data_IF_912659229982
#
_entry.id   IF_912659229982
#
_cell.length_a   1.000
_cell.length_b   1.000
_cell.length_c   1.000
_cell.angle_alpha   90.00
_cell.angle_beta   90.00
_cell.angle_gamma   90.00
#
_symmetry.space_group_name_H-M   'P 1'
#
loop_
_entity.id
_entity.type
_entity.pdbx_description
1 polymer ?
#
# COMPACT_ATOMS: atom_id res chain seq x y z
N UNK A 1 2.62 3.67 35.56
CA UNK A 1 2.54 2.68 35.43
C UNK A 1 1.07 2.01 34.12
N UNK A 2 0.11 2.84 33.69
CA UNK A 2 -0.57 2.42 32.73
C UNK A 2 0.45 1.98 30.81
N UNK A 3 1.40 2.54 30.62
CA UNK A 3 2.21 2.45 30.03
C UNK A 3 3.14 1.01 30.05
N UNK A 4 3.11 0.01 31.33
CA UNK A 4 4.11 -1.42 31.31
C UNK A 4 3.46 -2.02 30.09
N UNK A 5 2.07 -2.31 30.67
CA UNK A 5 1.37 -3.47 29.80
C UNK A 5 1.52 -3.23 28.47
N UNK A 6 1.42 -2.40 27.76
CA UNK A 6 2.00 -1.93 26.35
C UNK A 6 2.83 -2.34 25.99
N UNK A 7 4.05 -1.63 27.04
CA UNK A 7 5.79 -2.01 26.38
C UNK A 7 5.82 -3.27 26.13
N UNK A 8 4.95 -4.00 27.49
CA UNK A 8 5.71 -5.63 27.84
C UNK A 8 5.23 -6.45 26.84
N UNK A 9 3.97 -6.25 26.33
CA UNK A 9 3.71 -6.76 25.18
C UNK A 9 4.04 -6.20 24.14
N UNK A 10 4.54 -5.08 23.72
CA UNK A 10 5.13 -4.78 22.43
C UNK A 10 6.79 -5.73 22.44
N UNK A 11 7.59 -5.50 23.45
CA UNK A 11 8.55 -6.38 23.98
C UNK A 11 8.19 -7.94 23.78
N UNK A 12 7.61 -8.70 24.00
CA UNK A 12 7.52 -9.87 23.91
C UNK A 12 7.05 -10.11 22.25
N UNK A 13 5.96 -9.49 22.12
CA UNK A 13 5.05 -10.01 20.92
C UNK A 13 5.67 -9.05 19.77
N UNK A 14 6.63 -8.38 19.68
CA UNK A 14 6.71 -7.56 18.44
C UNK A 14 8.81 -7.64 18.15
N UNK A 15 9.28 -7.06 19.49
CA UNK A 15 10.91 -6.79 19.33
C UNK A 15 11.27 -8.41 19.65
N UNK A 16 10.95 -9.23 20.34
CA UNK A 16 11.82 -10.61 20.39
C UNK A 16 11.66 -11.36 19.50
N UNK A 17 10.22 -11.54 18.91
CA UNK A 17 10.24 -12.22 17.37
C UNK A 17 11.10 -11.87 15.98
N UNK A 18 11.31 -10.16 16.17
CA UNK A 18 12.21 -9.48 15.74
C UNK A 18 13.15 -9.86 14.93
N UNK A 19 14.14 -9.40 16.52
CA UNK A 19 15.35 -10.09 17.02
C UNK A 19 15.67 -11.54 16.58
N UNK A 20 14.73 -12.35 17.19
CA UNK A 20 14.93 -13.67 16.33
C UNK A 20 14.99 -14.12 15.34
N UNK A 21 13.90 -13.13 14.38
CA UNK A 21 14.15 -13.23 12.67
C UNK A 21 15.74 -12.58 12.20
N UNK A 22 16.21 -11.39 12.92
CA UNK A 22 17.24 -10.78 12.58
C UNK A 22 18.44 -12.15 12.97
N UNK A 23 18.25 -13.12 14.14
CA UNK A 23 19.51 -13.87 14.38
C UNK A 23 19.57 -14.92 13.71
N UNK A 24 18.08 -15.51 13.50
CA UNK A 24 17.93 -16.71 12.04
C UNK A 24 18.42 -16.28 10.73
N UNK A 25 18.47 -15.47 10.57
CA UNK A 25 18.80 -14.77 9.38
C UNK A 25 20.65 -15.12 8.87
N UNK A 26 21.07 -15.25 10.04
CA UNK A 26 22.78 -15.30 9.80
C UNK A 26 23.22 -16.99 9.87
N UNK A 27 21.62 -17.72 10.15
CA UNK A 27 22.09 -19.22 10.49
C UNK A 27 20.59 -19.71 8.89
N UNK A 28 21.54 -21.39 8.90
CA UNK A 28 21.00 -22.00 8.21
C UNK A 28 19.54 -22.72 9.06
N UNK A 29 18.50 -22.59 8.56
CA UNK A 29 16.89 -22.71 9.52
C UNK A 29 15.88 -23.57 8.09
N UNK A 30 16.22 -24.54 7.55
CA UNK A 30 15.33 -25.80 7.08
C UNK A 30 14.63 -26.19 7.75
N UNK A 31 13.22 -26.09 7.34
CA UNK A 31 12.19 -26.98 8.12
C UNK A 31 11.99 -27.20 9.79
N UNK A 32 12.72 -25.71 10.20
CA UNK A 32 13.09 -25.31 12.09
C UNK A 32 13.12 -24.34 12.18
N UNK A 33 12.82 -24.29 13.48
CA UNK A 33 12.64 -22.99 14.07
C UNK A 33 14.17 -22.69 14.70
N UNK A 34 15.03 -23.85 15.21
CA UNK A 34 15.87 -23.66 15.68
C UNK A 34 17.17 -23.66 15.07
N UNK A 35 17.83 -22.91 14.50
CA UNK A 35 19.21 -22.48 14.05
C UNK A 35 19.80 -23.58 13.95
N UNK A 36 20.74 -24.34 13.22
CA UNK A 36 21.20 -25.55 12.89
C UNK A 36 23.42 -24.70 12.49
N UNK A 37 23.18 -24.53 11.58
CA UNK A 37 24.91 -23.93 11.24
C UNK A 37 24.78 -22.51 10.94
N UNK A 38 25.67 -22.02 11.22
CA UNK A 38 26.18 -20.30 11.13
C UNK A 38 26.84 -20.31 9.56
N UNK A 39 25.57 -19.68 9.27
CA UNK A 39 26.02 -19.01 7.46
C UNK A 39 26.46 -18.12 7.51
N UNK A 40 26.36 -16.84 8.42
CA UNK A 40 26.88 -15.50 8.10
C UNK A 40 26.17 -14.87 7.59
N UNK A 41 26.82 -14.34 6.19
CA UNK A 41 26.00 -13.47 5.29
C UNK A 41 25.65 -14.03 4.18
N UNK A 42 25.66 -15.70 4.15
CA UNK A 42 25.03 -16.53 2.95
C UNK A 42 24.21 -16.18 2.33
N UNK A 43 22.89 -16.33 3.52
CA UNK A 43 21.65 -16.08 2.87
C UNK A 43 20.96 -14.83 2.50
N UNK A 44 22.06 -13.78 2.77
CA UNK A 44 21.86 -12.52 2.17
C UNK A 44 22.49 -12.47 0.92
N UNK A 45 23.26 -12.87 0.39
CA UNK A 45 23.81 -12.88 -0.48
C UNK A 45 23.22 -13.84 -1.89
N UNK A 46 22.75 -15.39 -1.06
CA UNK A 46 21.65 -16.04 -1.79
C UNK A 46 20.47 -15.27 -2.07
N UNK A 47 19.44 -14.70 -1.29
CA UNK A 47 18.76 -13.81 -1.59
C UNK A 47 18.56 -12.42 -2.68
N UNK A 48 20.11 -11.87 -2.49
CA UNK A 48 20.24 -10.95 -3.50
C UNK A 48 20.24 -11.59 -4.97
N UNK A 49 20.98 -12.57 -4.61
CA UNK A 49 20.98 -13.30 -6.52
C UNK A 49 20.17 -14.42 -6.80
N UNK A 50 19.01 -14.17 -5.93
CA UNK A 50 17.87 -15.10 -6.70
C UNK A 50 17.12 -14.27 -7.71
N UNK A 51 16.19 -15.02 -8.92
CA UNK A 51 16.06 -13.86 -9.93
C UNK A 51 14.38 -13.51 -9.31
N UNK A 52 13.90 -14.62 -8.81
CA UNK A 52 12.21 -14.87 -8.02
C UNK A 52 12.10 -13.85 -7.02
N UNK A 53 13.42 -13.39 -6.33
CA UNK A 53 13.29 -11.64 -5.59
C UNK A 53 13.44 -10.95 -5.68
N UNK A 54 14.59 -10.94 -7.02
CA UNK A 54 14.47 -9.38 -7.77
C UNK A 54 13.25 -9.12 -8.69
N UNK A 55 12.58 -10.12 -9.25
CA UNK A 55 11.09 -9.94 -9.89
C UNK A 55 10.13 -9.48 -9.02
N UNK A 56 10.07 -10.07 -7.80
CA UNK A 56 9.41 -9.64 -7.00
C UNK A 56 9.39 -8.27 -6.37
N UNK A 57 10.88 -7.79 -6.31
CA UNK A 57 10.77 -6.27 -6.36
C UNK A 57 10.66 -5.13 -7.36
N UNK A 58 10.75 -5.26 -8.49
CA UNK A 58 10.02 -5.29 -10.03
C UNK A 58 8.89 -4.94 -9.89
N UNK A 59 8.40 -6.07 -9.19
CA UNK A 59 6.83 -6.53 -9.05
C UNK A 59 6.22 -4.95 -8.32
N UNK A 60 6.61 -4.84 -7.20
CA UNK A 60 6.67 -3.97 -6.43
C UNK A 60 6.91 -2.72 -7.07
N UNK A 61 8.06 -2.23 -7.67
CA UNK A 61 8.23 -1.22 -7.64
C UNK A 61 7.09 -0.91 -8.71
N UNK A 62 6.86 -1.32 -9.87
CA UNK A 62 5.75 -1.02 -10.60
C UNK A 62 4.51 -0.83 -10.18
N UNK A 63 4.08 -1.24 -8.87
CA UNK A 63 2.63 -1.57 -8.64
C UNK A 63 3.03 0.22 -7.47
N UNK A 64 4.27 0.25 -7.31
CA UNK A 64 3.90 1.53 -6.19
C UNK A 64 3.83 2.48 -7.03
N UNK A 65 4.34 2.67 -8.42
CA UNK A 65 4.43 3.59 -9.20
C UNK A 65 2.97 4.19 -9.78
N UNK A 66 2.18 3.08 -9.74
CA UNK A 66 0.98 3.07 -10.18
C UNK A 66 -0.09 3.77 -8.98
N UNK A 67 0.30 2.78 -8.01
CA UNK A 67 -0.93 2.80 -6.82
C UNK A 67 -0.48 4.20 -6.12
N UNK A 68 0.87 4.61 -5.52
CA UNK A 68 0.44 5.61 -4.64
C UNK A 68 0.08 7.07 -5.47
N UNK A 69 0.59 7.13 -6.91
CA UNK A 69 -0.01 8.37 -7.76
C UNK A 69 -1.62 8.15 -7.41
N UNK A 70 -1.95 7.16 -8.36
CA UNK A 70 -3.52 7.03 -8.16
C UNK A 70 -4.48 7.23 -7.01
N UNK A 71 -3.73 6.55 -5.75
CA UNK A 71 -4.34 7.11 -4.47
C UNK A 71 -4.41 8.15 -3.66
N UNK A 72 -3.24 8.99 -4.66
CA UNK A 72 -2.87 9.85 -3.72
C UNK A 72 -4.03 11.31 -4.78
N UNK A 73 -4.20 10.97 -5.85
CA UNK A 73 -5.12 12.21 -6.47
C UNK A 73 -6.49 11.46 -6.51
N UNK A 74 -7.10 10.43 -6.16
CA UNK A 74 -8.41 10.05 -6.02
C UNK A 74 -8.30 10.30 -4.82
N UNK A 75 -7.84 10.54 -3.66
CA UNK A 75 -8.69 10.35 -2.38
C UNK A 75 -8.02 12.17 -2.53
N UNK A 76 -7.61 12.92 -2.91
CA UNK A 76 -7.23 14.79 -2.93
C UNK A 76 -8.46 14.85 -3.40
N UNK A 77 -8.45 14.65 -4.74
CA UNK A 77 -10.06 15.22 -5.48
C UNK A 77 -11.37 14.39 -4.48
N UNK A 78 -11.44 13.78 -4.13
CA UNK A 78 -12.67 13.37 -3.11
C UNK A 78 -12.93 14.38 -1.85
N UNK A 79 -11.28 14.66 -1.08
CA UNK A 79 -11.13 15.39 -0.43
C UNK A 79 -11.70 16.83 -0.87
N UNK A 80 -11.50 17.53 -1.99
CA UNK A 80 -12.03 18.52 -2.54
C UNK A 80 -13.39 18.60 -2.79
N UNK A 81 -13.78 17.38 -3.22
CA UNK A 81 -15.35 17.45 -3.26
C UNK A 81 -16.13 17.69 -2.58
N UNK A 82 -15.44 16.58 -0.59
CA UNK A 82 -16.62 16.66 0.06
C UNK A 82 -15.98 17.78 1.27
N UNK A 83 -15.14 18.67 0.94
CA UNK A 83 -14.85 20.03 1.43
C UNK A 83 -15.51 20.98 0.82
N UNK A 84 -16.41 20.84 -0.38
CA UNK A 84 -17.24 21.98 -0.76
C UNK A 84 -18.54 21.95 -0.48
N UNK A 85 -18.98 20.34 -0.15
CA UNK A 85 -20.49 19.79 0.83
C UNK A 85 -20.99 20.45 2.39
N UNK A 86 -21.33 21.79 1.97
CA UNK A 86 -21.48 22.75 3.67
C UNK A 86 -22.84 21.59 4.04
N UNK A 87 -23.58 20.92 3.42
CA UNK A 87 -24.73 20.36 4.35
C UNK A 87 -24.50 18.73 4.29
N UNK A 88 -23.90 18.07 3.65
CA UNK A 88 -23.79 16.79 3.57
C UNK A 88 -22.25 16.06 3.93
N UNK A 89 -21.70 17.40 4.35
CA UNK A 89 -19.86 16.74 4.21
C UNK A 89 -19.82 15.09 5.10
N UNK A 90 -20.47 15.63 6.55
CA UNK A 90 -20.31 14.10 7.05
C UNK A 90 -20.64 12.80 6.86
N UNK A 91 -21.21 12.65 5.87
CA UNK A 91 -22.59 11.74 5.36
C UNK A 91 -21.69 11.07 4.47
N UNK A 92 -21.32 11.88 3.34
CA UNK A 92 -19.69 11.47 2.10
C UNK A 92 -18.69 11.35 2.91
N UNK A 93 -18.21 12.07 3.87
CA UNK A 93 -16.94 11.91 4.90
C UNK A 93 -17.13 10.46 5.14
N UNK A 94 -17.84 9.89 5.66
CA UNK A 94 -18.53 8.86 6.14
C UNK A 94 -19.25 7.03 5.29
N UNK A 95 -19.27 7.48 4.17
CA UNK A 95 -19.71 6.83 3.07
C UNK A 95 -18.60 6.25 2.23
N UNK A 96 -17.22 7.69 1.73
CA UNK A 96 -16.23 7.33 1.58
C UNK A 96 -14.73 6.21 2.87
N UNK A 97 -15.07 6.97 3.81
CA UNK A 97 -14.38 6.08 5.08
C UNK A 97 -14.60 4.59 5.26
N UNK A 98 -16.38 4.23 5.16
CA UNK A 98 -16.64 3.21 5.07
C UNK A 98 -15.76 1.82 4.78
N UNK A 99 -15.14 1.84 3.43
CA UNK A 99 -14.63 0.88 2.99
C UNK A 99 -13.40 0.49 3.54
N UNK A 100 -12.50 1.52 4.22
CA UNK A 100 -11.66 1.55 4.81
C UNK A 100 -11.67 0.33 6.33
N UNK A 101 -12.76 0.78 6.84
CA UNK A 101 -13.17 -0.07 7.89
C UNK A 101 -13.25 -2.02 7.60
N UNK A 102 -13.05 -2.01 6.11
CA UNK A 102 -13.11 -3.89 5.90
C UNK A 102 -12.05 -4.08 5.61
N UNK A 103 -11.95 -5.08 5.94
CA UNK A 103 -10.41 -6.25 5.80
C UNK A 103 -9.88 -6.06 4.27
N UNK A 104 -8.97 -6.29 4.20
CA UNK A 104 -8.36 -6.74 2.93
C UNK A 104 -8.85 -8.24 2.35
N UNK A 105 -8.76 -9.07 2.99
CA UNK A 105 -8.77 -10.28 3.03
C UNK A 105 -10.63 -10.44 2.73
N UNK A 106 -11.44 -9.60 2.92
CA UNK A 106 -13.08 -9.91 2.44
C UNK A 106 -13.17 -8.40 1.02
N UNK A 107 -12.21 -7.77 1.10
CA UNK A 107 -12.61 -7.27 0.11
C UNK A 107 -12.05 -8.16 -0.84
N UNK A 108 -10.73 -8.56 -0.86
CA UNK A 108 -10.26 -9.34 -2.14
C UNK A 108 -11.12 -10.28 -2.32
N UNK A 109 -11.72 -11.29 -1.69
CA UNK A 109 -12.56 -11.88 -1.60
C UNK A 109 -14.00 -11.38 -2.63
N UNK A 110 -14.48 -10.62 -2.40
CA UNK A 110 -15.68 -9.97 -2.67
C UNK A 110 -15.37 -9.72 -4.19
N UNK A 111 -13.94 -8.99 -4.30
CA UNK A 111 -13.59 -9.05 -5.74
C UNK A 111 -13.42 -10.32 -6.68
N UNK A 112 -12.95 -11.05 -5.89
CA UNK A 112 -12.44 -12.49 -6.89
C UNK A 112 -13.91 -13.24 -7.07
N UNK A 113 -14.72 -13.21 -6.25
CA UNK A 113 -15.65 -13.81 -6.43
C UNK A 113 -17.16 -13.58 -6.95
N UNK A 114 -16.96 -12.09 -7.13
CA UNK A 114 -18.63 -11.56 -7.12
C UNK A 114 -18.05 -10.67 -8.81
N UNK A 115 -17.26 -9.44 -8.22
CA UNK A 115 -17.11 -8.23 -8.98
C UNK A 115 -16.40 -8.70 -10.63
N UNK A 116 -15.22 -9.47 -9.99
CA UNK A 116 -14.26 -9.68 -11.10
C UNK A 116 -14.04 -11.51 -11.96
N UNK A 117 -14.98 -12.42 -10.99
CA UNK A 117 -15.20 -13.57 -11.34
C UNK A 117 -15.08 -13.61 -12.83
N UNK A 118 -14.02 -14.60 -13.36
CA UNK A 118 -13.97 -14.76 -14.58
C UNK A 118 -14.56 -15.33 -15.65
N UNK A 119 -16.11 -15.57 -15.13
CA UNK A 119 -17.18 -16.42 -15.32
C UNK A 119 -17.78 -15.12 -16.10
N UNK A 120 -18.77 -15.78 -17.53
CA UNK A 120 -19.83 -15.15 -17.78
C UNK A 120 -20.36 -14.09 -17.02
N UNK A 121 -20.92 -14.50 -16.03
CA UNK A 121 -21.51 -14.12 -14.86
C UNK A 121 -21.31 -13.44 -14.15
N UNK A 122 -19.92 -12.86 -14.33
CA UNK A 122 -19.34 -12.15 -13.22
C UNK A 122 -19.61 -10.92 -13.79
N UNK A 123 -19.69 -9.93 -12.47
CA UNK A 123 -20.38 -8.62 -12.43
C UNK A 123 -19.71 -7.83 -13.35
N UNK A 124 -18.42 -7.90 -13.27
CA UNK A 124 -17.75 -7.01 -14.39
C UNK A 124 -17.42 -7.38 -15.98
N UNK A 125 -17.77 -8.75 -15.78
CA UNK A 125 -18.35 -9.13 -17.40
C UNK A 125 -19.78 -8.80 -17.87
N UNK A 126 -20.44 -9.14 -16.87
CA UNK A 126 -21.73 -8.58 -17.37
C UNK A 126 -21.66 -7.37 -18.41
N UNK A 127 -21.59 -6.50 -17.43
CA UNK A 127 -21.17 -4.94 -17.64
C UNK A 127 -20.90 -4.43 -18.86
N UNK A 128 -19.11 -5.50 -19.13
CA UNK A 128 -18.59 -5.82 -20.36
C UNK A 128 -19.41 -6.23 -21.43
N UNK A 129 -20.39 -7.21 -21.54
CA UNK A 129 -21.48 -7.43 -22.49
C UNK A 129 -22.06 -6.59 -22.76
N UNK A 130 -22.53 -5.47 -22.35
CA UNK A 130 -23.55 -4.47 -22.61
C UNK A 130 -23.57 -3.76 -23.40
N UNK A 131 -21.71 -3.74 -23.43
CA UNK A 131 -21.15 -3.00 -24.51
C UNK A 131 -20.53 -3.63 -25.59
N UNK A 132 -21.08 -4.90 -25.00
CA UNK A 132 -20.57 -5.94 -27.13
C UNK A 132 -18.80 -6.21 -26.87
N UNK A 133 -18.53 -6.53 -25.32
CA UNK A 133 -16.90 -6.46 -25.15
C UNK A 133 -17.58 -8.40 -24.65
N UNK A 134 -15.66 -9.02 -24.97
CA UNK A 134 -15.97 -10.40 -24.69
C UNK A 134 -16.02 -11.19 -23.30
N UNK A 135 -15.59 -12.10 -23.33
CA UNK A 135 -15.14 -12.35 -21.67
C UNK A 135 -13.97 -12.27 -21.51
N UNK A 136 -13.28 -11.97 -20.14
CA UNK A 136 -12.46 -12.18 -19.66
C UNK A 136 -11.78 -12.66 -18.53
N UNK A 137 -11.15 -13.33 -18.56
CA UNK A 137 -10.91 -14.18 -17.39
C UNK A 137 -9.67 -13.35 -16.65
N UNK A 138 -10.23 -12.24 -15.48
CA UNK A 138 -9.61 -11.23 -15.12
C UNK A 138 -8.15 -11.57 -14.32
N UNK A 139 -8.36 -12.98 -13.52
CA UNK A 139 -7.25 -12.53 -12.57
C UNK A 139 -6.27 -13.76 -12.93
N UNK A 140 -6.34 -14.36 -14.06
CA UNK A 140 -5.81 -15.66 -14.97
C UNK A 140 -5.31 -15.37 -15.97
N UNK A 141 -5.56 -13.77 -16.96
CA UNK A 141 -5.26 -13.69 -18.31
C UNK A 141 -3.81 -13.13 -17.71
N UNK A 142 -2.77 -13.26 -18.55
CA UNK A 142 -1.78 -12.41 -17.86
C UNK A 142 -0.73 -11.39 -19.02
N UNK A 143 -1.52 -11.62 -20.71
CA UNK A 143 -1.45 -11.08 -21.52
C UNK A 143 -3.24 -10.60 -22.25
N UNK A 144 -3.50 -9.15 -22.46
CA UNK A 144 -2.85 -8.76 -21.25
C UNK A 144 -3.23 -8.67 -20.06
N UNK A 145 -2.23 -8.10 -18.89
CA UNK A 145 -2.80 -7.99 -17.41
C UNK A 145 -3.34 -7.62 -16.46
N UNK A 146 -4.87 -8.31 -16.99
CA UNK A 146 -6.23 -7.11 -16.19
C UNK A 146 -6.03 -7.59 -14.91
N UNK A 147 -5.21 -8.41 -14.31
CA UNK A 147 -5.40 -8.67 -12.66
C UNK A 147 -4.75 -7.54 -11.74
N UNK A 148 -4.03 -6.70 -13.32
CA UNK A 148 -3.46 -5.30 -12.37
C UNK A 148 -4.86 -4.23 -11.95
N UNK A 149 -5.57 -4.31 -13.25
CA UNK A 149 -7.21 -3.51 -12.77
C UNK A 149 -7.28 -4.11 -11.56
N UNK A 150 -7.98 -5.72 -11.45
CA UNK A 150 -8.35 -6.12 -10.31
C UNK A 150 -7.71 -5.65 -8.83
N UNK A 151 -6.26 -5.82 -8.84
CA UNK A 151 -5.49 -5.10 -7.31
C UNK A 151 -5.81 -3.95 -7.53
N UNK A 152 -5.67 -3.13 -8.33
CA UNK A 152 -5.28 -1.52 -8.11
C UNK A 152 -6.68 -0.96 -7.70
N UNK A 153 -8.06 -1.63 -8.12
CA UNK A 153 -9.44 -1.18 -7.96
C UNK A 153 -9.97 -1.33 -6.62
N UNK A 154 -9.35 -2.65 -6.16
CA UNK A 154 -9.63 -2.90 -4.63
C UNK A 154 -9.01 -2.18 -3.65
N UNK A 155 -7.46 -1.87 -4.33
CA UNK A 155 -6.64 -1.44 -3.18
C UNK A 155 -6.92 0.57 -3.02
N UNK A 156 -7.56 0.68 -4.17
CA UNK A 156 -8.29 2.25 -4.41
C UNK A 156 -9.68 2.13 -3.47
N UNK A 157 -10.29 0.96 -3.61
CA UNK A 157 -11.66 1.09 -2.51
C UNK A 157 -11.28 1.31 -0.86
N UNK A 158 -10.39 0.22 -0.71
CA UNK A 158 -9.98 0.00 0.56
C UNK A 158 -9.21 1.45 0.90
N UNK A 159 -9.06 2.37 0.41
CA UNK A 159 -7.70 3.32 1.03
C UNK A 159 -7.87 4.85 0.50
N UNK A 160 -8.49 4.86 -0.34
CA UNK A 160 -8.82 6.25 -0.75
C UNK A 160 -9.67 6.76 0.04
N UNK A 161 -10.63 6.94 1.03
CA UNK A 161 -11.35 7.27 2.03
C UNK A 161 -10.97 7.36 3.29
N UNK A 162 -9.69 6.59 3.86
CA UNK A 162 -8.52 7.12 4.96
C UNK A 162 -7.84 8.44 4.26
N UNK A 163 -7.22 8.09 3.13
CA UNK A 163 -6.36 9.44 2.83
C UNK A 163 -7.47 10.85 2.21
N UNK A 164 -8.34 10.41 2.09
CA UNK A 164 -9.31 11.98 2.30
C UNK A 164 -9.80 12.43 3.50
N UNK A 165 -9.70 11.36 4.37
CA UNK A 165 -9.77 12.28 5.60
C UNK A 165 -8.15 13.04 5.75
N UNK A 166 -7.44 12.71 5.26
CA UNK A 166 -6.24 13.28 5.91
C UNK A 166 -5.93 14.65 5.27
N UNK A 167 -6.44 14.63 3.42
CA UNK A 167 -6.33 15.77 3.09
C UNK A 167 -7.60 17.06 3.29
N UNK A 168 -8.80 15.98 4.25
CA UNK A 168 -9.84 16.52 4.27
C UNK A 168 -9.28 17.64 5.68
N UNK A 169 -8.98 16.89 6.57
CA UNK A 169 -8.52 17.73 7.88
C UNK A 169 -7.00 18.67 7.38
N UNK A 170 -6.35 18.68 6.28
CA UNK A 170 -5.48 19.12 6.19
C UNK A 170 -6.00 20.90 5.32
N UNK A 171 -7.25 20.13 4.45
CA UNK A 171 -7.81 21.44 3.68
C UNK A 171 -8.23 22.42 4.74
N UNK A 172 -9.03 21.62 5.85
CA UNK A 172 -9.86 23.01 7.25
C UNK A 172 -8.86 23.55 8.16
N UNK A 173 -7.72 23.17 7.94
CA UNK A 173 -6.22 24.29 8.41
C UNK A 173 -5.99 25.52 7.55
N UNK A 174 -6.33 25.81 6.30
CA UNK A 174 -6.26 26.78 5.39
C UNK A 174 -7.25 27.81 6.22
N UNK A 175 -6.39 28.79 6.03
CA UNK A 175 -7.74 29.69 6.59
C UNK A 175 -8.20 30.32 5.77
N UNK A 176 -9.64 30.90 5.67
CA UNK A 176 -10.60 31.26 4.71
C UNK A 176 -9.91 32.80 4.22
N UNK A 177 -9.15 33.81 5.25
CA UNK A 177 -8.87 34.89 4.54
C UNK A 177 -7.52 34.65 3.86
N UNK A 178 -7.31 33.80 3.28
CA UNK A 178 -6.06 33.57 2.19
C UNK A 178 -7.48 33.46 0.81
N UNK A 179 -8.48 32.64 0.70
CA UNK A 179 -9.44 32.71 -0.13
C UNK A 179 -9.64 34.08 -0.52
N UNK A 180 -10.06 34.81 0.41
CA UNK A 180 -10.53 35.72 0.79
C UNK A 180 -9.63 37.30 0.01
N UNK A 181 -8.20 37.33 0.20
CA UNK A 181 -7.60 37.87 -0.58
C UNK A 181 -7.25 37.50 -1.86
N UNK A 182 -7.14 36.44 -2.14
CA UNK A 182 -7.09 35.96 -3.31
C UNK A 182 -8.21 36.45 -4.44
N UNK A 183 -9.06 36.47 -3.82
CA UNK A 183 -10.58 37.04 -4.71
C UNK A 183 -10.36 38.34 -5.43
N UNK A 184 -10.02 39.27 -3.75
CA UNK A 184 -9.46 40.58 -3.85
C UNK A 184 -8.53 40.94 -5.15
N UNK A 185 -7.54 39.64 -5.25
CA UNK A 185 -6.23 40.05 -5.92
C UNK A 185 -6.98 39.45 -7.24
N UNK A 186 -7.90 39.38 -7.38
CA UNK A 186 -8.83 38.88 -8.76
C UNK A 186 -8.74 37.88 -9.37
N UNK A 187 -7.72 36.59 -8.35
CA UNK A 187 -7.82 35.51 -8.99
C UNK A 187 -8.72 34.27 -9.27
N UNK A 188 -9.14 33.76 -10.29
CA UNK A 188 -9.91 33.28 -10.60
C UNK A 188 -10.36 31.75 -10.31
N UNK A 189 -11.56 31.72 -9.26
CA UNK A 189 -11.95 30.67 -8.85
C UNK A 189 -11.68 28.92 -9.57
N UNK A 190 -11.43 28.19 -8.78
CA UNK A 190 -11.34 26.71 -9.44
C UNK A 190 -9.63 26.37 -9.77
N UNK A 191 -8.82 26.06 -10.88
CA UNK A 191 -7.54 25.70 -10.97
C UNK A 191 -6.57 26.85 -10.33
N UNK A 192 -7.19 27.87 -10.90
CA UNK A 192 -6.01 29.45 -10.39
C UNK A 192 -5.45 29.10 -8.72
N UNK A 193 -6.75 29.18 -7.94
CA UNK A 193 -7.06 29.02 -6.55
C UNK A 193 -6.37 27.55 -6.33
N UNK A 194 -7.00 26.57 -6.95
CA UNK A 194 -5.85 25.60 -6.11
C UNK A 194 -4.65 25.16 -6.22
N UNK A 195 -4.34 25.86 -7.58
CA UNK A 195 -2.83 25.57 -7.61
C UNK A 195 -1.83 26.75 -7.14
N UNK A 196 -2.05 28.05 -6.73
CA UNK A 196 -1.39 28.92 -6.11
C UNK A 196 -1.65 29.42 -4.70
N UNK A 197 -2.63 28.60 -4.10
CA UNK A 197 -3.24 28.63 -2.40
C UNK A 197 -3.39 27.16 -2.42
N UNK A 198 -4.35 26.77 -2.81
CA UNK A 198 -4.87 25.55 -2.04
C UNK A 198 -3.56 23.99 -1.85
N UNK A 199 -3.36 23.82 -2.85
CA UNK A 199 -2.23 22.45 -2.96
C UNK A 199 -1.07 23.33 -2.87
N UNK A 200 -0.37 24.41 -2.54
CA UNK A 200 0.79 24.61 -1.79
C UNK A 200 0.77 24.63 -0.29
N UNK A 201 -0.36 25.35 0.50
CA UNK A 201 -0.40 25.13 1.67
C UNK A 201 -1.05 23.74 2.01
N UNK A 202 -1.37 22.00 1.43
CA UNK A 202 -1.41 21.31 1.16
C UNK A 202 -0.27 20.48 1.32
N UNK A 203 1.04 21.23 1.12
CA UNK A 203 2.47 20.44 0.94
C UNK A 203 3.12 19.26 2.29
N UNK A 204 2.60 20.16 3.85
CA UNK A 204 2.89 19.02 4.53
C UNK A 204 1.79 17.84 5.03
N UNK A 205 0.36 18.00 4.75
CA UNK A 205 -0.27 16.83 4.29
C UNK A 205 0.10 16.05 3.35
N UNK A 206 0.54 16.78 2.10
CA UNK A 206 0.90 15.65 1.18
C UNK A 206 2.16 14.94 1.34
N UNK A 207 2.92 15.65 1.92
CA UNK A 207 3.94 14.67 2.36
C UNK A 207 4.06 13.74 3.34
N UNK A 208 3.06 13.74 4.10
CA UNK A 208 3.03 13.16 4.95
C UNK A 208 1.89 11.63 4.61
N UNK A 209 1.20 12.10 3.87
CA UNK A 209 0.06 11.21 2.35
C UNK A 209 1.13 10.41 1.73
N UNK A 210 2.32 10.93 1.02
CA UNK A 210 2.81 10.34 -0.03
C UNK A 210 3.59 8.92 1.20
N UNK A 211 4.61 9.53 2.07
CA UNK A 211 5.08 8.96 2.92
C UNK A 211 4.08 7.62 3.40
N UNK A 212 2.70 7.65 4.11
CA UNK A 212 2.25 6.69 4.36
C UNK A 212 2.17 5.46 3.19
N UNK A 213 1.29 6.24 2.21
CA UNK A 213 1.11 5.15 0.79
C UNK A 213 2.27 4.23 0.28
N UNK A 214 3.26 5.41 0.48
CA UNK A 214 4.54 4.35 0.19
C UNK A 214 4.67 3.02 1.34
N UNK A 215 5.11 3.11 2.36
CA UNK A 215 5.20 2.70 3.38
C UNK A 215 4.15 1.67 3.32
N UNK A 216 2.70 1.79 2.75
CA UNK A 216 1.71 0.93 2.85
C UNK A 216 1.89 0.36 1.59
N UNK A 217 2.28 0.51 0.42
CA UNK A 217 3.12 -0.33 -0.97
C UNK A 217 3.49 -0.87 -0.23
N UNK A 218 4.81 -1.00 0.52
CA UNK A 218 5.86 -1.91 0.77
C UNK A 218 5.01 -3.11 1.38
N UNK A 219 3.89 -3.02 2.14
CA UNK A 219 3.01 -3.74 3.33
C UNK A 219 2.19 -4.33 1.93
N UNK A 220 1.72 -4.48 0.91
CA UNK A 220 1.24 -4.99 -0.08
C UNK A 220 1.68 -6.48 -0.21
N UNK A 221 0.44 -7.19 0.38
CA UNK A 221 0.46 -8.66 0.55
C UNK A 221 -0.81 -9.45 0.59
N UNK A 222 -1.93 -8.58 0.98
CA UNK A 222 -3.22 -9.57 1.65
C UNK A 222 -4.22 -9.62 0.31
N UNK A 223 -4.24 -8.25 -0.48
CA UNK A 223 -4.85 -8.40 -1.49
C UNK A 223 -4.24 -8.98 -2.43
N UNK A 224 -2.84 -9.35 -2.99
CA UNK A 224 -1.91 -9.71 -4.07
C UNK A 224 -2.44 -11.93 -3.14
N UNK A 225 -2.13 -11.61 -1.94
CA UNK A 225 -2.22 -13.00 -1.63
C UNK A 225 -3.61 -13.45 -2.18
N UNK A 226 -4.67 -13.22 -1.59
CA UNK A 226 -6.14 -13.31 -1.73
C UNK A 226 -6.69 -13.25 -2.61
N UNK A 227 -6.41 -12.56 -3.52
CA UNK A 227 -6.68 -12.37 -5.46
C UNK A 227 -6.27 -13.40 -6.21
N UNK A 228 -4.91 -13.90 -6.12
CA UNK A 228 -4.07 -14.09 -7.19
C UNK A 228 -3.76 -15.51 -6.45
N UNK A 229 -3.78 -16.37 -5.15
CA UNK A 229 -3.66 -17.93 -4.92
C UNK A 229 -5.08 -18.56 -5.03
N UNK A 230 -4.89 -19.38 -5.41
CA UNK A 230 -5.76 -20.83 -6.11
C UNK A 230 -5.25 -22.28 -5.10
N UNK A 231 -6.00 -23.08 -5.32
CA UNK A 231 -6.01 -24.40 -4.85
C UNK A 231 -4.83 -25.15 -5.78
N UNK A 232 -4.08 -24.21 -6.51
CA UNK A 232 -2.68 -24.90 -6.91
C UNK A 232 -1.64 -24.01 -6.82
N UNK A 233 -1.73 -22.88 -5.61
CA UNK A 233 -1.05 -22.18 -5.36
C UNK A 233 -0.69 -20.51 -5.79
N UNK A 234 0.18 -19.58 -5.94
CA UNK A 234 0.29 -18.60 -5.84
C UNK A 234 0.81 -18.70 -7.49
N UNK A 235 -0.05 -17.74 -8.09
CA UNK A 235 1.24 -17.84 -9.49
C UNK A 235 2.70 -17.29 -9.73
N UNK A 236 3.24 -17.66 -10.53
CA UNK A 236 4.98 -17.15 -10.94
C UNK A 236 4.74 -15.51 -11.24
N UNK A 237 3.77 -15.31 -11.77
CA UNK A 237 3.37 -13.78 -12.44
C UNK A 237 3.11 -12.53 -10.63
N UNK A 238 3.25 -11.61 -10.95
CA UNK A 238 2.86 -10.54 -9.99
C UNK A 238 2.78 -10.82 -8.47
N UNK A 239 3.77 -11.29 -8.49
CA UNK A 239 4.56 -11.82 -7.05
C UNK A 239 4.70 -10.48 -6.06
N UNK A 240 4.37 -9.72 -4.90
CA UNK A 240 5.18 -8.54 -4.42
C UNK A 240 6.12 -9.24 -3.02
N UNK A 241 7.08 -9.07 -3.06
CA UNK A 241 8.00 -9.40 -2.13
C UNK A 241 7.63 -9.98 -1.08
N UNK A 242 6.70 -9.59 -0.10
CA UNK A 242 6.17 -9.80 0.91
C UNK A 242 5.54 -11.40 1.04
N UNK A 243 4.90 -11.36 -0.51
CA UNK A 243 4.45 -12.99 -0.72
C UNK A 243 5.52 -13.85 -0.73
N UNK A 244 6.63 -13.75 -1.95
CA UNK A 244 7.97 -14.12 -2.22
C UNK A 244 8.07 -14.78 -0.50
N UNK A 245 8.44 -13.80 0.15
CA UNK A 245 9.25 -14.21 1.66
C UNK A 245 8.30 -15.11 2.28
N UNK A 246 6.90 -14.77 2.23
CA UNK A 246 5.78 -15.33 2.90
C UNK A 246 5.99 -17.45 2.20
N UNK A 247 5.94 -17.46 0.75
CA UNK A 247 6.23 -19.22 0.65
C UNK A 247 7.85 -19.69 0.94
N UNK A 248 9.18 -18.22 0.56
CA UNK A 248 10.04 -18.51 0.80
C UNK A 248 10.70 -19.21 2.20
N UNK A 249 10.01 -18.88 3.11
CA UNK A 249 9.89 -19.31 5.09
C UNK A 249 8.75 -19.94 5.55
N UNK A 250 7.22 -19.88 4.94
CA UNK A 250 6.29 -20.99 5.92
C UNK A 250 5.60 -21.62 4.58
N UNK A 251 6.08 -21.53 3.45
CA UNK A 251 5.86 -22.10 1.74
C UNK A 251 5.98 -23.72 2.00
N UNK A 252 6.08 -24.30 1.08
CA UNK A 252 6.94 -25.91 0.76
C UNK A 252 8.38 -25.55 1.16
N UNK A 253 9.12 -25.19 0.76
CA UNK A 253 10.65 -24.76 0.80
C UNK A 253 11.07 -24.25 2.61
N UNK A 254 9.97 -24.30 3.32
CA UNK A 254 10.20 -23.97 4.71
C UNK A 254 11.78 -23.34 5.29
N UNK A 255 12.20 -22.50 4.49
CA UNK A 255 13.59 -22.09 4.82
C UNK A 255 13.69 -20.16 5.61
N UNK A 256 13.59 -20.54 7.13
CA UNK A 256 12.94 -19.57 7.66
C UNK A 256 14.36 -18.19 7.63
N UNK A 257 15.81 -19.53 7.49
CA UNK A 257 16.69 -18.54 7.35
C UNK A 257 16.94 -17.35 6.14
N UNK A 258 16.82 -18.34 5.33
CA UNK A 258 16.85 -17.36 4.05
C UNK A 258 15.37 -16.28 3.71
N UNK A 259 14.06 -16.33 3.83
CA UNK A 259 13.16 -15.74 4.35
C UNK A 259 13.44 -14.37 5.50
N UNK A 260 13.95 -15.23 6.52
CA UNK A 260 14.34 -14.23 7.26
C UNK A 260 15.57 -12.63 6.91
N UNK A 261 16.28 -13.45 5.98
CA UNK A 261 17.30 -12.36 5.54
C UNK A 261 16.49 -11.76 4.65
N UNK A 262 15.56 -12.29 4.06
CA UNK A 262 15.05 -11.58 2.71
C UNK A 262 13.88 -10.29 3.35
N UNK A 263 13.59 -10.89 4.52
CA UNK A 263 12.72 -9.97 5.32
C UNK A 263 13.48 -8.45 6.23
N UNK A 264 14.81 -8.49 6.34
CA UNK A 264 15.42 -7.81 6.92
C UNK A 264 16.12 -6.98 5.86
N UNK A 265 16.25 -7.72 4.53
CA UNK A 265 16.60 -6.77 3.60
C UNK A 265 15.37 -5.93 3.06
N UNK A 266 14.32 -6.69 2.70
CA UNK A 266 13.08 -5.61 2.77
C UNK A 266 12.76 -4.30 3.63
N UNK A 267 12.98 -5.18 4.89
CA UNK A 267 12.97 -3.79 6.16
C UNK A 267 14.18 -3.07 5.63
N UNK A 268 15.30 -2.85 5.10
CA UNK A 268 16.35 -2.05 5.14
C UNK A 268 15.71 -1.27 3.63
N UNK A 269 15.57 -1.97 2.79
CA UNK A 269 14.93 -1.41 1.16
C UNK A 269 13.93 0.05 2.01
N UNK A 270 13.16 -0.30 2.54
CA UNK A 270 11.96 0.42 3.43
C UNK A 270 12.36 1.41 4.13
N UNK A 271 13.83 1.34 4.76
CA UNK A 271 14.00 2.64 5.75
C UNK A 271 14.73 3.43 4.94
N UNK A 272 15.67 2.76 4.01
CA UNK A 272 16.36 3.51 3.11
C UNK A 272 15.77 4.62 2.26
N UNK A 273 14.22 3.82 1.41
CA UNK A 273 13.48 4.73 0.85
C UNK A 273 12.95 6.07 1.23
N UNK A 274 12.00 5.38 2.76
CA UNK A 274 11.19 6.43 4.10
C UNK A 274 12.50 7.83 4.23
N UNK A 275 13.59 6.85 4.75
CA UNK A 275 14.68 8.02 4.77
C UNK A 275 14.88 9.31 3.97
N UNK A 276 14.47 8.75 2.82
CA UNK A 276 15.46 9.48 1.32
C UNK A 276 14.05 10.21 1.29
N UNK A 277 12.92 9.78 1.21
CA UNK A 277 11.48 11.02 0.71
C UNK A 277 11.68 11.92 2.01
N UNK A 278 11.48 11.65 2.82
CA UNK A 278 12.12 12.43 4.31
C UNK A 278 12.53 13.60 4.11
N UNK A 279 14.07 13.33 3.94
CA UNK A 279 14.75 14.31 3.59
C UNK A 279 14.40 15.11 2.38
N UNK A 280 14.05 14.45 0.84
CA UNK A 280 13.83 15.16 0.07
C UNK A 280 12.69 15.85 0.25
N UNK A 281 11.87 15.83 1.06
CA UNK A 281 10.67 16.74 1.08
C UNK A 281 10.93 17.44 2.26
N UNK A 282 11.79 17.43 2.63
CA UNK A 282 12.59 18.44 3.99
C UNK A 282 11.99 18.56 5.16
N UNK A 283 11.48 17.21 5.37
CA UNK A 283 10.93 17.01 6.88
C UNK A 283 12.15 16.90 7.69
N UNK A 284 12.22 17.80 8.92
CA UNK A 284 13.65 18.14 9.64
C UNK A 284 14.71 19.14 9.52
N UNK A 285 14.02 19.99 8.15
CA UNK A 285 14.40 21.25 7.84
C UNK A 285 13.49 22.29 9.20
N UNK A 286 14.64 22.33 10.48
CA UNK A 286 14.02 23.07 11.10
C UNK A 286 13.90 24.48 10.58
N UNK A 287 12.59 25.28 10.00
CA UNK A 287 12.17 25.95 9.96
C UNK A 287 13.00 27.08 10.66
N UNK A 288 14.04 28.00 10.37
CA UNK A 288 14.87 29.13 10.82
C UNK A 288 13.39 30.36 10.84
N UNK A 289 13.47 30.51 12.09
CA UNK A 289 12.54 31.88 12.76
C UNK A 289 13.28 32.45 12.26
#
# INVERSE_FOLDING_TARGET
>A
MFVGPFLLGLGVFTYIPLGWSVYLSFFDAHNTVTPSDFVGLGNYTAMLKNEAFTESLWTFLVFSLFIVPATYALSLALALMVNRQRRAQAFFRSVFFLPAACSYVVAALIWKMSLFNGVRFGLANTVLGWFGGDQIAWLSTTDPPWYWAVIVTVRLWLQAGFYMVLFLAGLQRISPTLYEAAAVDGARPGWQVFRHITFPQLRATSVAVVLLLVINAFQAFDEFYNLLSDARGYPPYARPPLVYLYYTALGQGQNLGLGSAGAVLLALIIAVVTVGQAKWFGLGRKEAQ
#
